data_IF_362310634789
#
_entry.id   IF_362310634789
#
_cell.length_a   1.000
_cell.length_b   1.000
_cell.length_c   1.000
_cell.angle_alpha   90.00
_cell.angle_beta   90.00
_cell.angle_gamma   90.00
#
_symmetry.space_group_name_H-M   'P 1'
#
loop_
_entity.id
_entity.type
_entity.pdbx_description
1 polymer ?
#
# COMPACT_ATOMS: atom_id res chain seq x y z
N UNK A 1 22.09 24.24 -28.10
CA UNK A 1 19.89 23.66 -27.94
C UNK A 1 20.31 22.89 -27.78
N UNK A 2 19.33 22.19 -26.92
CA UNK A 2 19.53 20.80 -26.02
C UNK A 2 18.34 19.20 -27.02
N UNK A 3 19.74 18.72 -26.67
CA UNK A 3 18.22 17.24 -26.75
C UNK A 3 17.67 16.53 -25.77
N UNK A 4 16.57 16.61 -25.88
CA UNK A 4 16.14 15.48 -24.93
C UNK A 4 16.09 14.32 -25.10
N UNK A 5 16.27 13.20 -24.63
CA UNK A 5 15.98 11.65 -24.55
C UNK A 5 14.66 11.25 -24.07
N UNK A 6 14.02 10.66 -24.56
CA UNK A 6 12.59 9.92 -24.19
C UNK A 6 13.14 8.68 -23.61
N UNK A 7 12.43 9.20 -22.39
CA UNK A 7 12.26 7.92 -20.89
C UNK A 7 11.11 7.36 -21.56
N UNK A 8 11.13 6.31 -21.98
CA UNK A 8 10.44 4.99 -21.96
C UNK A 8 10.05 4.54 -20.84
N UNK A 9 8.20 4.39 -20.60
CA UNK A 9 8.29 3.83 -19.30
C UNK A 9 8.38 2.48 -19.00
N UNK A 10 9.03 1.65 -18.10
CA UNK A 10 9.64 0.52 -17.77
C UNK A 10 8.03 0.18 -17.95
N UNK A 11 7.68 -0.97 -18.83
CA UNK A 11 6.84 -2.14 -18.64
C UNK A 11 6.67 -3.29 -17.63
N UNK A 12 5.57 -2.41 -16.77
CA UNK A 12 5.27 -3.34 -15.03
C UNK A 12 5.30 -4.68 -15.63
N UNK A 13 5.91 -5.36 -15.10
CA UNK A 13 6.00 -7.32 -15.13
C UNK A 13 5.31 -7.88 -14.54
N UNK A 14 4.14 -8.05 -15.46
CA UNK A 14 3.20 -9.26 -14.74
C UNK A 14 3.55 -10.03 -14.10
N UNK A 15 3.93 -9.73 -12.59
CA UNK A 15 4.01 -11.10 -11.57
C UNK A 15 2.74 -12.47 -11.66
N UNK A 16 3.78 -13.90 -11.95
CA UNK A 16 2.46 -14.55 -12.52
C UNK A 16 2.14 -15.37 -10.69
N UNK A 17 0.52 -15.27 -10.92
CA UNK A 17 0.42 -15.98 -9.60
C UNK A 17 0.70 -17.49 -9.48
N UNK A 18 1.43 -17.28 -8.15
CA UNK A 18 1.95 -18.47 -7.87
C UNK A 18 3.24 -17.87 -7.13
N UNK A 19 4.41 -17.08 -6.99
CA UNK A 19 5.56 -17.01 -6.75
C UNK A 19 5.29 -16.66 -5.04
N UNK A 20 5.60 -17.61 -4.23
CA UNK A 20 5.05 -17.14 -2.50
C UNK A 20 5.07 -15.68 -2.07
N UNK A 21 3.72 -15.31 -1.83
CA UNK A 21 3.81 -13.84 -1.66
C UNK A 21 5.13 -13.19 -0.25
N UNK A 22 5.24 -12.62 -0.14
CA UNK A 22 6.18 -12.02 0.85
C UNK A 22 5.81 -11.98 2.01
N UNK A 23 6.54 -12.44 3.04
CA UNK A 23 6.03 -12.40 4.01
C UNK A 23 4.83 -11.36 4.74
N UNK A 24 3.52 -11.92 4.56
CA UNK A 24 2.86 -10.50 5.39
C UNK A 24 3.58 -9.98 6.52
N UNK A 25 3.91 -9.26 6.92
CA UNK A 25 4.51 -8.76 8.34
C UNK A 25 2.99 -9.87 9.17
N UNK A 26 3.27 -10.17 10.26
CA UNK A 26 2.47 -10.62 10.97
C UNK A 26 1.61 -9.03 11.85
N UNK A 27 1.03 -9.00 11.76
CA UNK A 27 -0.33 -7.77 12.46
C UNK A 27 0.68 -6.82 13.78
N UNK A 28 1.03 -8.05 14.64
CA UNK A 28 1.68 -8.00 15.93
C UNK A 28 2.94 -6.57 15.95
N UNK A 29 3.60 -6.51 14.71
CA UNK A 29 4.78 -5.55 14.71
C UNK A 29 4.46 -4.37 14.29
N UNK A 30 3.27 -4.26 14.51
CA UNK A 30 2.86 -2.86 13.59
C UNK A 30 3.31 -1.43 15.08
N UNK A 31 3.60 -0.56 15.31
CA UNK A 31 3.97 0.68 15.95
C UNK A 31 2.16 0.97 16.18
N UNK A 32 1.45 0.97 17.67
CA UNK A 32 0.63 1.68 17.93
C UNK A 32 -0.02 3.01 17.34
N UNK A 33 1.08 3.80 17.24
CA UNK A 33 1.00 5.19 16.76
C UNK A 33 0.99 5.15 15.22
N UNK A 34 1.13 4.27 14.18
CA UNK A 34 0.73 4.02 12.58
C UNK A 34 -0.28 3.47 12.93
N UNK A 35 -1.03 2.81 13.67
CA UNK A 35 -2.68 2.23 13.55
C UNK A 35 -3.25 3.13 13.70
N UNK A 36 -3.02 4.26 14.60
CA UNK A 36 -3.62 5.08 14.93
C UNK A 36 -3.93 6.72 13.42
N UNK A 37 -2.59 6.13 13.42
CA UNK A 37 -2.77 6.91 11.76
C UNK A 37 -3.50 6.85 10.94
N UNK A 38 -3.61 5.15 10.36
CA UNK A 38 -4.34 4.51 9.92
C UNK A 38 -5.54 4.93 10.29
N UNK A 39 -5.83 4.26 11.26
CA UNK A 39 -7.78 4.75 11.70
C UNK A 39 -8.13 6.17 11.23
N UNK A 40 -7.48 7.08 11.58
CA UNK A 40 -7.83 8.77 11.31
C UNK A 40 -7.50 8.51 9.61
N UNK A 41 -7.11 8.30 9.06
CA UNK A 41 -7.24 7.78 7.15
C UNK A 41 -8.03 7.71 6.88
N UNK A 42 -8.59 6.39 7.30
CA UNK A 42 -9.58 5.71 6.99
C UNK A 42 -11.09 6.28 7.19
N UNK A 43 -11.40 6.98 8.23
CA UNK A 43 -12.69 7.90 8.25
C UNK A 43 -12.51 9.03 7.70
N UNK A 44 -11.45 9.64 6.46
CA UNK A 44 -11.01 10.83 5.43
C UNK A 44 -11.14 10.18 4.33
N UNK A 45 -11.32 8.54 4.12
CA UNK A 45 -11.00 7.74 2.95
C UNK A 45 -11.83 7.87 2.18
N UNK A 46 -11.86 7.74 0.42
CA UNK A 46 -12.87 7.94 -0.15
C UNK A 46 -13.67 6.67 -0.46
N UNK A 47 -13.39 6.16 0.35
CA UNK A 47 -14.19 4.51 -0.23
C UNK A 47 -14.25 3.71 -1.25
N UNK A 48 -13.20 4.03 -2.16
CA UNK A 48 -13.20 3.53 -3.84
C UNK A 48 -13.47 2.02 -4.10
N UNK A 49 -14.33 1.57 -4.95
CA UNK A 49 -14.47 0.20 -5.32
C UNK A 49 -13.36 0.06 -6.48
N UNK A 50 -12.83 -1.71 -6.83
CA UNK A 50 -11.96 -1.88 -7.73
C UNK A 50 -12.09 -1.47 -8.83
N UNK A 51 -12.90 -1.05 -9.36
CA UNK A 51 -13.40 -0.27 -10.61
C UNK A 51 -12.72 1.43 -10.99
N UNK A 52 -13.14 2.12 -8.97
CA UNK A 52 -12.76 3.27 -9.35
C UNK A 52 -11.01 3.70 -9.07
N UNK A 53 -10.30 2.28 -9.02
CA UNK A 53 -8.58 2.95 -8.67
C UNK A 53 -7.92 3.16 -9.72
N UNK A 54 -7.38 3.96 -9.73
CA UNK A 54 -6.69 4.87 -10.61
C UNK A 54 -4.83 4.17 -10.45
N UNK A 55 -4.06 4.54 -10.63
CA UNK A 55 -2.31 4.60 -10.11
C UNK A 55 -2.35 5.73 -9.28
N UNK A 56 -2.82 7.03 -9.29
CA UNK A 56 -3.05 7.80 -8.15
C UNK A 56 -3.92 7.82 -7.32
N UNK A 57 -4.21 6.57 -6.75
CA UNK A 57 -5.05 6.26 -5.56
C UNK A 57 -4.34 5.45 -4.81
N UNK A 58 -4.85 5.54 -3.57
CA UNK A 58 -4.24 4.44 -2.61
C UNK A 58 -4.91 2.94 -2.57
N UNK A 59 -4.47 2.01 -2.64
CA UNK A 59 -5.00 0.64 -3.57
C UNK A 59 -5.15 0.02 -1.91
N UNK A 60 -5.24 0.38 -0.96
CA UNK A 60 -4.91 -0.24 0.40
C UNK A 60 -6.30 -0.57 0.84
N UNK A 61 -6.47 -2.00 0.91
CA UNK A 61 -7.98 -2.52 1.03
C UNK A 61 -8.53 -2.69 2.70
N UNK A 62 -9.69 -2.24 2.73
CA UNK A 62 -10.65 -1.97 4.14
C UNK A 62 -11.95 -3.03 3.60
N UNK A 63 -11.63 -3.58 5.28
CA UNK A 63 -12.73 -4.51 5.27
C UNK A 63 -12.96 -6.33 4.82
N UNK A 64 -13.48 -7.34 4.68
CA UNK A 64 -13.04 -8.41 4.22
C UNK A 64 -13.59 -8.15 2.57
N UNK A 65 -12.85 -8.90 1.35
CA UNK A 65 -13.18 -9.28 0.73
C UNK A 65 -14.92 -10.22 0.16
N UNK A 66 -15.27 -10.77 1.09
CA UNK A 66 -16.12 -11.09 0.80
C UNK A 66 -17.60 -10.54 1.41
N UNK A 67 -17.33 -9.27 1.97
CA UNK A 67 -18.25 -8.45 2.69
C UNK A 67 -18.77 -7.31 1.31
N UNK A 68 -20.16 -6.44 1.20
CA UNK A 68 -20.14 -5.98 0.88
C UNK A 68 -19.91 -4.38 1.46
N UNK A 69 -18.81 -4.49 2.76
CA UNK A 69 -18.43 -3.33 3.11
C UNK A 69 -16.56 -3.50 2.67
N UNK A 70 -16.22 -3.96 1.66
CA UNK A 70 -15.47 -4.45 1.12
C UNK A 70 -14.93 -2.87 0.60
N UNK A 71 -13.46 -2.17 0.76
CA UNK A 71 -13.64 -0.68 -0.16
C UNK A 71 -12.05 -0.46 -0.19
N UNK A 72 -11.40 0.78 -0.76
CA UNK A 72 -9.59 0.66 -1.05
C UNK A 72 -9.81 2.20 -0.50
N UNK A 73 -8.84 2.74 0.31
CA UNK A 73 -8.80 3.87 0.73
C UNK A 73 -8.75 4.86 0.16
N UNK A 74 -8.29 5.25 -1.27
CA UNK A 74 -8.80 5.90 -2.22
C UNK A 74 -8.04 7.05 -2.36
N UNK A 75 -7.21 7.88 -1.18
CA UNK A 75 -6.53 8.96 -0.75
C UNK A 75 -5.44 9.33 -2.03
N UNK A 76 -4.37 10.35 -1.86
CA UNK A 76 -3.64 10.39 -2.75
C UNK A 76 -2.61 9.54 -2.51
N UNK A 77 -1.89 8.65 -3.46
CA UNK A 77 -0.60 8.08 -3.40
C UNK A 77 0.59 8.83 -3.10
N UNK A 78 1.32 8.09 -2.38
CA UNK A 78 2.86 8.84 -2.39
C UNK A 78 3.43 8.87 -3.64
N UNK A 79 4.47 9.29 -3.80
CA UNK A 79 4.93 9.07 -5.09
C UNK A 79 6.29 7.67 -5.47
N UNK A 80 5.64 6.83 -6.42
CA UNK A 80 6.40 5.49 -6.26
C UNK A 80 5.88 4.62 -5.64
N UNK A 81 5.25 4.90 -4.57
CA UNK A 81 4.33 3.56 -3.39
C UNK A 81 3.02 3.91 -4.09
N UNK A 82 2.12 2.30 -3.87
CA UNK A 82 0.93 2.40 -4.47
C UNK A 82 -0.30 3.21 -3.51
N UNK A 83 0.03 3.28 -2.30
CA UNK A 83 -0.58 4.17 -0.78
C UNK A 83 -0.17 5.17 -0.75
N UNK A 84 -1.13 5.91 0.23
CA UNK A 84 -0.93 7.18 0.92
C UNK A 84 0.20 6.79 2.11
N UNK A 85 0.36 8.08 2.71
CA UNK A 85 1.36 8.07 3.79
C UNK A 85 1.24 6.76 4.64
N UNK A 86 0.33 7.46 5.53
CA UNK A 86 0.02 6.23 6.50
C UNK A 86 -0.18 4.97 5.90
N UNK A 87 -0.61 4.10 5.40
CA UNK A 87 -0.77 3.11 4.79
C UNK A 87 0.40 2.75 4.17
N UNK A 88 1.13 3.49 3.55
CA UNK A 88 2.63 2.89 2.99
C UNK A 88 3.74 2.65 4.61
N UNK A 89 3.30 3.33 5.74
CA UNK A 89 3.88 3.22 6.87
C UNK A 89 3.49 1.82 7.41
N UNK A 90 2.59 1.69 7.28
CA UNK A 90 2.20 -0.01 7.88
C UNK A 90 2.74 -1.42 6.67
N UNK A 91 2.59 -1.17 5.23
CA UNK A 91 2.51 -1.64 4.37
C UNK A 91 4.21 -2.23 4.35
N UNK A 92 5.27 -1.26 4.27
CA UNK A 92 6.22 -1.26 4.66
C UNK A 92 7.27 -0.86 5.17
N UNK A 93 6.90 -1.83 6.73
CA UNK A 93 7.37 -1.65 7.80
C UNK A 93 8.78 -2.18 8.03
N UNK A 94 10.14 -1.36 8.23
CA UNK A 94 11.57 -1.51 8.13
C UNK A 94 11.93 -2.63 8.18
N UNK A 95 12.90 -3.29 8.26
CA UNK A 95 13.34 -5.07 8.18
C UNK A 95 13.90 -4.81 10.06
N UNK A 96 14.17 -3.73 10.96
CA UNK A 96 15.00 -3.49 11.95
C UNK A 96 13.51 -4.28 12.83
N UNK A 97 12.54 -4.27 12.80
CA UNK A 97 11.06 -4.74 13.58
C UNK A 97 11.67 -6.48 13.17
N UNK A 98 12.39 -6.94 12.50
CA UNK A 98 12.47 -8.40 12.49
C UNK A 98 13.57 -9.06 12.95
N UNK A 99 14.21 -7.98 13.41
CA UNK A 99 15.85 -8.54 13.48
C UNK A 99 15.37 -8.78 15.86
N UNK A 100 14.73 -8.41 16.40
CA UNK A 100 14.06 -8.61 17.97
C UNK A 100 13.50 -9.90 17.47
N UNK A 101 13.45 -10.62 17.34
CA UNK A 101 12.67 -12.07 17.16
C UNK A 101 14.12 -12.90 17.14
N UNK A 102 15.40 -12.41 17.27
CA UNK A 102 16.27 -13.58 16.84
C UNK A 102 17.65 -13.43 18.58
N UNK A 103 16.90 -12.38 19.30
CA UNK A 103 17.72 -12.73 20.25
C UNK A 103 16.89 -13.56 21.73
#
# INVERSE_FOLDING_TARGET
APGAKPVTPARRQIIPAGQPLPPQPSANEISPEALAKVNEVEKKAKKLTLMELTEKTCKWPVGDPATEDFWFCGLPVEAGKPYCEAHVGVAFQPMSSRRDRRR
#
